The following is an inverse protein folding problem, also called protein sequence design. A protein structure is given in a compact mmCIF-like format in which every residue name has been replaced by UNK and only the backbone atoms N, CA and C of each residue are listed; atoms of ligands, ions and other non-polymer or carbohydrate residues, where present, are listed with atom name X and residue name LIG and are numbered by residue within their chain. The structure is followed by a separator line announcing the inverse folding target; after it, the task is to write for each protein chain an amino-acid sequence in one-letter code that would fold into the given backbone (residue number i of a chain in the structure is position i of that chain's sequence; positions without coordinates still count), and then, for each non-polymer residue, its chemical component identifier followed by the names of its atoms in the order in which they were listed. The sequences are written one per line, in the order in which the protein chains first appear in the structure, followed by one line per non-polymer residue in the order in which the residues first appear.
data_IF_114750127830
#
_entry.id   IF_114750127830
#
_cell.length_a   1.000
_cell.length_b   1.000
_cell.length_c   1.000
_cell.angle_alpha   90.00
_cell.angle_beta   90.00
_cell.angle_gamma   90.00
#
_symmetry.space_group_name_H-M   'P 1'
#
loop_
_entity.id
_entity.type
_entity.pdbx_description
1 polymer ?
#
# COMPACT_ATOMS: atom_id res chain seq x y z
N UNK A 1 54.41 43.11 4.10
CA UNK A 1 55.56 42.26 3.11
C UNK A 1 55.12 40.87 2.97
N UNK A 2 55.03 41.03 1.78
CA UNK A 2 54.70 39.82 0.83
C UNK A 2 55.70 38.41 0.55
N UNK A 3 55.66 37.32 1.40
CA UNK A 3 56.14 35.93 0.83
C UNK A 3 55.23 34.98 -0.02
N UNK A 4 54.93 34.59 -1.28
CA UNK A 4 54.40 33.19 -1.62
C UNK A 4 55.12 32.08 -1.60
N UNK A 5 55.02 31.00 -0.78
CA UNK A 5 55.52 30.00 -1.33
C UNK A 5 55.03 28.97 -2.14
N UNK A 6 55.17 28.25 -2.89
CA UNK A 6 53.97 27.33 -3.75
C UNK A 6 53.82 26.04 -3.71
N UNK A 7 52.90 25.94 -4.43
CA UNK A 7 52.89 24.35 -4.79
C UNK A 7 54.18 22.91 -5.23
N UNK A 8 53.50 21.97 -4.38
CA UNK A 8 54.26 21.20 -5.35
C UNK A 8 52.85 19.38 -5.14
N UNK A 9 53.19 19.28 -6.03
CA UNK A 9 51.94 17.80 -6.68
C UNK A 9 52.75 16.97 -7.11
N UNK A 10 52.81 15.49 -6.68
CA UNK A 10 53.46 14.27 -7.73
C UNK A 10 51.73 13.86 -7.77
N UNK A 11 51.40 13.55 -8.90
CA UNK A 11 50.99 12.87 -9.69
C UNK A 11 51.39 11.11 -9.48
N UNK A 12 51.45 10.09 -9.75
CA UNK A 12 51.64 8.52 -9.85
C UNK A 12 51.22 7.74 -9.70
N UNK A 13 51.14 7.01 -10.66
CA UNK A 13 49.90 6.20 -11.85
C UNK A 13 49.55 4.83 -10.90
N UNK A 14 48.75 4.18 -10.76
CA UNK A 14 47.90 3.00 -11.51
C UNK A 14 48.91 1.97 -11.51
N UNK A 15 48.77 0.54 -9.99
CA UNK A 15 49.14 -0.50 -10.92
C UNK A 15 48.15 -1.30 -10.56
N UNK A 16 47.17 -2.16 -11.07
CA UNK A 16 46.23 -3.29 -11.07
C UNK A 16 47.18 -4.32 -10.76
N UNK A 17 46.49 -5.33 -9.33
CA UNK A 17 46.79 -6.33 -9.26
C UNK A 17 45.86 -6.90 -8.54
N UNK A 18 45.09 -7.91 -9.65
CA UNK A 18 43.79 -8.87 -9.20
C UNK A 18 44.12 -9.37 -8.06
N UNK A 19 43.03 -9.47 -6.93
CA UNK A 19 43.17 -10.87 -6.11
C UNK A 19 41.29 -10.84 -6.03
N UNK A 20 40.85 -11.71 -7.34
CA UNK A 20 39.94 -12.03 -7.16
C UNK A 20 39.60 -13.34 -5.97
N UNK A 21 39.54 -13.26 -4.77
CA UNK A 21 39.30 -14.27 -3.54
C UNK A 21 37.49 -14.61 -3.74
N UNK A 22 37.73 -15.49 -4.32
CA UNK A 22 36.48 -16.33 -4.45
C UNK A 22 35.11 -16.65 -2.98
N UNK A 23 34.86 -15.84 -2.65
CA UNK A 23 33.61 -15.97 -1.68
C UNK A 23 32.80 -17.06 -2.38
N UNK A 24 32.71 -18.31 -2.33
CA UNK A 24 31.34 -18.84 -2.55
C UNK A 24 30.37 -18.80 -1.45
N UNK A 25 29.30 -18.13 -1.43
CA UNK A 25 28.01 -18.11 -0.76
C UNK A 25 27.58 -19.26 -0.80
N UNK A 26 27.40 -20.03 0.10
CA UNK A 26 26.28 -21.44 0.10
C UNK A 26 24.96 -20.77 0.43
N UNK A 27 24.05 -20.76 -0.68
CA UNK A 27 22.68 -21.17 -1.13
C UNK A 27 22.34 -22.47 -0.76
N UNK A 28 21.78 -22.67 0.69
CA UNK A 28 20.76 -24.13 0.58
C UNK A 28 19.79 -24.25 -0.87
N UNK A 29 19.77 -25.49 -1.48
CA UNK A 29 18.69 -25.69 -2.29
C UNK A 29 17.14 -25.79 -1.88
N UNK A 30 16.63 -24.52 -2.31
CA UNK A 30 14.68 -24.36 -2.00
C UNK A 30 14.73 -25.34 -3.51
N UNK A 31 13.64 -26.51 -3.07
CA UNK A 31 12.88 -27.02 -3.42
C UNK A 31 11.80 -25.98 -4.93
N UNK A 32 11.68 -25.93 -5.83
CA UNK A 32 11.06 -25.17 -6.97
C UNK A 32 9.98 -25.96 -6.70
N UNK A 33 8.85 -25.33 -6.53
CA UNK A 33 7.57 -26.19 -6.56
C UNK A 33 7.27 -26.28 -8.25
N UNK A 34 7.39 -27.76 -8.56
CA UNK A 34 7.10 -28.57 -9.54
C UNK A 34 5.46 -28.22 -10.14
N UNK A 35 5.06 -27.40 -11.14
CA UNK A 35 4.03 -26.79 -12.03
C UNK A 35 3.24 -28.41 -12.37
N UNK A 36 2.09 -28.44 -11.70
CA UNK A 36 1.17 -29.32 -11.83
C UNK A 36 0.54 -28.74 -12.79
N UNK A 37 0.48 -29.11 -14.37
CA UNK A 37 -0.19 -29.04 -15.61
C UNK A 37 -1.67 -29.35 -15.07
N UNK A 38 -2.52 -29.22 -14.69
CA UNK A 38 -4.10 -29.66 -14.19
C UNK A 38 -4.77 -29.14 -15.65
N UNK A 39 -5.07 -29.46 -16.95
CA UNK A 39 -5.90 -29.56 -17.84
C UNK A 39 -7.22 -29.11 -17.29
N UNK A 40 -7.40 -27.33 -17.19
CA UNK A 40 -8.75 -27.19 -17.36
C UNK A 40 -8.84 -26.36 -18.34
N UNK A 41 -9.73 -26.89 -18.57
CA UNK A 41 -10.73 -26.25 -20.02
C UNK A 41 -10.63 -24.94 -19.98
N UNK A 42 -10.46 -24.11 -21.46
CA UNK A 42 -11.08 -23.08 -22.01
C UNK A 42 -12.00 -22.26 -22.05
N UNK A 43 -12.43 -21.59 -20.82
CA UNK A 43 -13.98 -21.15 -20.35
C UNK A 43 -13.53 -19.41 -21.03
N UNK A 44 -13.78 -19.06 -22.14
CA UNK A 44 -13.97 -17.46 -22.55
C UNK A 44 -14.92 -16.96 -20.87
N UNK A 45 -15.38 -15.89 -20.86
CA UNK A 45 -16.42 -15.37 -20.37
C UNK A 45 -17.04 -14.39 -20.89
N UNK A 46 -18.36 -14.95 -21.28
CA UNK A 46 -19.44 -14.41 -21.91
C UNK A 46 -19.73 -12.98 -21.04
N UNK A 47 -19.47 -11.93 -21.57
CA UNK A 47 -19.84 -10.97 -20.44
C UNK A 47 -21.23 -10.63 -20.94
N UNK A 48 -21.94 -11.15 -20.43
CA UNK A 48 -23.24 -10.49 -19.82
C UNK A 48 -23.83 -9.10 -19.68
N UNK A 49 -23.69 -8.16 -19.70
CA UNK A 49 -24.17 -7.16 -19.74
C UNK A 49 -25.24 -6.99 -18.20
N UNK A 50 -24.83 -6.76 -17.46
CA UNK A 50 -25.75 -7.07 -15.51
C UNK A 50 -25.82 -5.26 -15.69
N UNK A 51 -26.94 -4.74 -15.35
CA UNK A 51 -27.07 -3.07 -14.95
C UNK A 51 -26.43 -2.85 -13.71
N UNK A 52 -26.27 -1.59 -13.20
CA UNK A 52 -25.51 -0.97 -12.31
C UNK A 52 -26.70 -0.65 -11.58
N UNK A 53 -26.25 -1.77 -9.64
CA UNK A 53 -25.93 -0.27 -9.36
C UNK A 53 -25.25 -1.21 -7.59
N UNK A 54 -24.89 -2.65 -7.81
CA UNK A 54 -24.58 -3.42 -6.54
C UNK A 54 -23.66 -4.53 -6.99
N UNK A 55 -21.94 -4.02 -6.72
CA UNK A 55 -20.90 -5.10 -7.44
C UNK A 55 -20.74 -6.09 -6.07
N UNK A 56 -21.13 -7.34 -6.60
CA UNK A 56 -20.99 -8.36 -6.07
C UNK A 56 -19.27 -9.05 -5.83
N UNK A 57 -18.84 -8.97 -4.38
CA UNK A 57 -17.79 -9.69 -4.01
C UNK A 57 -17.94 -11.03 -4.51
N UNK A 58 -17.11 -11.64 -4.21
CA UNK A 58 -17.19 -13.28 -4.40
C UNK A 58 -17.27 -13.85 -3.06
N UNK A 59 -18.08 -13.29 -1.78
CA UNK A 59 -18.41 -13.16 -0.87
C UNK A 59 -19.74 -13.10 -0.59
N UNK A 60 -20.44 -12.73 -1.72
CA UNK A 60 -21.78 -11.91 -1.58
C UNK A 60 -22.14 -10.56 -0.82
N UNK A 61 -21.08 -9.88 -0.39
CA UNK A 61 -21.34 -8.60 0.21
C UNK A 61 -21.55 -7.57 -0.75
N UNK A 62 -22.68 -7.00 -0.25
CA UNK A 62 -23.51 -5.99 -1.10
C UNK A 62 -22.69 -4.90 -1.27
N UNK A 63 -21.99 -4.11 -2.07
CA UNK A 63 -21.13 -2.70 -1.71
C UNK A 63 -22.47 -1.84 -2.09
N UNK A 64 -22.40 -0.67 -1.81
CA UNK A 64 -23.13 0.71 -1.98
C UNK A 64 -21.65 1.97 -2.48
N UNK A 65 -22.06 2.39 -3.34
CA UNK A 65 -21.06 3.12 -3.79
C UNK A 65 -21.24 4.62 -2.78
N UNK A 66 -20.00 4.95 -2.60
CA UNK A 66 -19.89 5.95 -1.58
C UNK A 66 -19.07 7.28 -2.37
N UNK A 67 -18.01 7.38 -2.53
CA UNK A 67 -17.00 8.51 -3.57
C UNK A 67 -16.23 7.66 -4.04
N UNK A 68 -15.96 8.41 -5.38
CA UNK A 68 -14.83 8.14 -6.21
C UNK A 68 -14.14 9.11 -6.61
N UNK A 69 -12.59 9.17 -6.95
CA UNK A 69 -11.80 10.19 -6.95
C UNK A 69 -11.29 10.76 -5.29
N UNK A 70 -12.00 10.14 -4.77
CA UNK A 70 -11.14 10.04 -3.20
C UNK A 70 -9.84 10.25 -2.72
N UNK A 71 -9.24 11.51 -2.16
CA UNK A 71 -7.90 11.29 -1.66
C UNK A 71 -7.71 10.46 -0.35
N UNK A 72 -6.94 9.32 -0.35
CA UNK A 72 -6.54 8.59 1.25
C UNK A 72 -5.26 9.12 1.07
N UNK A 73 -4.71 9.30 2.15
CA UNK A 73 -3.43 8.93 3.09
C UNK A 73 -3.22 7.74 4.10
N UNK A 74 -2.45 7.86 4.79
CA UNK A 74 -2.04 6.84 5.95
C UNK A 74 -1.62 7.71 7.09
N UNK A 75 -1.75 6.86 8.17
CA UNK A 75 -1.29 7.60 10.06
C UNK A 75 0.00 7.45 10.09
N UNK A 76 0.85 8.26 10.39
CA UNK A 76 2.23 8.30 10.83
C UNK A 76 2.27 7.47 12.18
N UNK A 77 3.99 6.62 12.31
CA UNK A 77 4.20 5.79 12.88
C UNK A 77 3.73 6.35 14.56
N UNK A 78 4.15 7.89 15.22
CA UNK A 78 3.49 8.22 15.86
C UNK A 78 2.28 8.65 16.68
N UNK A 79 1.46 7.91 16.11
CA UNK A 79 -0.42 7.10 16.27
C UNK A 79 -0.49 5.84 16.94
N UNK A 80 0.43 4.66 16.67
CA UNK A 80 0.49 3.78 17.22
C UNK A 80 0.08 3.84 18.78
N UNK A 81 -0.70 2.92 18.96
CA UNK A 81 -1.00 2.95 20.48
C UNK A 81 -1.80 4.19 21.19
N UNK A 82 -2.12 5.05 20.73
CA UNK A 82 -2.65 5.94 21.05
C UNK A 82 -4.31 5.42 20.58
N UNK A 83 -5.42 6.09 21.52
CA UNK A 83 -6.83 6.09 21.36
C UNK A 83 -7.24 7.01 20.52
N UNK A 84 -8.86 5.95 19.49
CA UNK A 84 -8.95 6.96 18.19
C UNK A 84 -10.56 7.39 19.37
N UNK A 85 -10.66 8.17 18.26
CA UNK A 85 -12.51 8.61 18.67
C UNK A 85 -13.09 7.83 19.27
N UNK A 86 -13.35 6.54 18.37
CA UNK A 86 -13.93 5.45 19.13
C UNK A 86 -13.79 4.88 20.24
N UNK A 87 -12.97 5.05 21.09
CA UNK A 87 -12.34 5.11 22.35
C UNK A 87 -11.13 3.90 21.90
N UNK A 88 -10.70 3.15 21.00
CA UNK A 88 -10.09 1.30 20.89
C UNK A 88 -8.98 2.47 21.11
N UNK A 89 -7.59 1.70 20.81
CA UNK A 89 -5.80 1.81 20.78
C UNK A 89 -6.04 1.98 19.03
N UNK A 90 -5.25 2.88 18.41
CA UNK A 90 -5.30 2.94 16.93
C UNK A 90 -3.81 1.53 17.19
N UNK A 91 -4.19 1.04 16.11
CA UNK A 91 -2.84 0.18 15.38
C UNK A 91 -2.50 0.11 13.81
N UNK A 92 -0.89 0.58 13.77
CA UNK A 92 -0.76 0.26 12.40
C UNK A 92 -0.77 -0.93 11.91
N UNK A 93 -0.76 -2.11 12.39
CA UNK A 93 -0.68 -3.53 11.51
C UNK A 93 -2.06 -3.94 11.58
N UNK A 94 -3.63 -2.79 12.02
CA UNK A 94 -4.47 -3.32 11.87
C UNK A 94 -5.37 -2.72 10.42
N UNK A 95 -6.53 -3.15 10.10
CA UNK A 95 -7.42 -2.48 9.48
C UNK A 95 -8.44 -1.92 9.11
N UNK A 96 -7.64 -0.91 9.72
CA UNK A 96 -8.74 0.43 9.82
C UNK A 96 -8.74 1.67 9.47
N UNK A 97 -9.58 2.21 9.55
CA UNK A 97 -9.58 4.07 8.94
C UNK A 97 -10.45 5.37 9.68
N UNK A 98 -9.91 6.40 9.71
CA UNK A 98 -10.31 7.50 9.85
C UNK A 98 -10.73 7.93 8.45
N UNK A 99 -12.43 8.54 9.08
CA UNK A 99 -13.18 9.34 8.22
C UNK A 99 -13.68 10.01 8.56
N UNK A 100 -14.49 11.11 7.79
CA UNK A 100 -14.87 12.16 7.57
C UNK A 100 -16.31 11.90 9.00
N UNK A 101 -17.53 11.27 8.16
CA UNK A 101 -18.78 11.55 8.29
C UNK A 101 -19.21 10.01 8.96
N UNK A 102 -18.63 8.81 8.07
CA UNK A 102 -18.92 7.38 8.04
C UNK A 102 -19.05 7.04 9.60
N UNK A 103 -20.30 6.27 10.16
CA UNK A 103 -20.42 5.84 11.52
C UNK A 103 -18.90 4.92 11.72
N UNK A 104 -19.13 5.01 13.25
CA UNK A 104 -18.15 4.41 13.83
C UNK A 104 -18.52 2.53 13.43
N UNK A 105 -17.63 1.71 13.13
CA UNK A 105 -17.77 0.31 12.57
C UNK A 105 -18.20 0.22 11.42
N UNK A 106 -18.90 1.04 10.11
CA UNK A 106 -18.72 0.63 9.07
C UNK A 106 -17.80 0.17 8.52
N UNK A 107 -18.06 -0.77 7.55
CA UNK A 107 -16.96 -1.60 7.05
C UNK A 107 -17.04 -0.69 5.40
N UNK A 108 -15.62 -0.40 5.37
CA UNK A 108 -15.50 0.03 3.90
C UNK A 108 -14.65 -0.64 2.43
N UNK A 109 -14.57 -0.63 1.55
CA UNK A 109 -13.67 -1.16 0.77
C UNK A 109 -13.11 -0.14 -0.40
N UNK A 110 -12.14 0.06 0.09
CA UNK A 110 -11.27 0.53 0.02
C UNK A 110 -10.09 0.62 -1.57
N UNK A 111 -10.10 0.87 -3.02
CA UNK A 111 -10.08 0.52 -4.43
C UNK A 111 -8.74 1.58 -4.40
N UNK A 112 -7.87 1.37 -4.76
CA UNK A 112 -6.99 2.28 -5.52
C UNK A 112 -6.83 2.34 -7.01
N UNK A 113 -6.99 3.48 -7.44
CA UNK A 113 -7.90 3.73 -8.70
C UNK A 113 -6.85 3.08 -9.54
N UNK A 114 -5.50 4.19 -9.54
CA UNK A 114 -3.95 3.64 -10.27
C UNK A 114 -4.05 2.00 -10.67
N UNK A 115 -3.94 1.02 -9.54
CA UNK A 115 -4.22 -0.17 -9.49
C UNK A 115 -5.32 -1.51 -9.70
N UNK A 116 -6.25 -0.56 -9.57
CA UNK A 116 -7.63 -1.52 -8.94
C UNK A 116 -7.29 -2.51 -7.38
N UNK A 117 -6.61 -2.18 -6.93
CA UNK A 117 -6.05 -3.30 -5.44
C UNK A 117 -6.75 -2.81 -4.42
N UNK A 118 -7.71 -3.48 -4.01
CA UNK A 118 -8.56 -3.10 -3.11
C UNK A 118 -8.44 -3.19 -1.64
N UNK A 119 -8.52 -2.97 -0.14
CA UNK A 119 -8.51 -3.63 0.83
C UNK A 119 -9.65 -3.22 2.00
N UNK A 120 -10.78 -4.16 2.79
CA UNK A 120 -11.55 -3.62 3.47
C UNK A 120 -11.01 -2.96 4.84
N UNK A 121 -11.63 -2.14 5.44
CA UNK A 121 -11.25 -1.92 6.76
C UNK A 121 -12.81 -1.31 7.94
N UNK A 122 -12.44 -0.75 8.73
CA UNK A 122 -13.50 -0.78 9.78
C UNK A 122 -13.31 0.79 10.13
N UNK A 123 -14.19 1.71 10.36
CA UNK A 123 -14.12 3.06 10.31
C UNK A 123 -14.05 3.04 11.96
N UNK A 124 -12.80 3.26 12.38
CA UNK A 124 -12.30 3.17 13.83
C UNK A 124 -12.26 4.83 14.56
N UNK A 125 -11.95 5.81 13.72
CA UNK A 125 -11.64 7.28 13.78
C UNK A 125 -12.19 7.92 13.22
N UNK A 126 -11.65 9.80 13.69
CA UNK A 126 -12.20 10.91 12.90
C UNK A 126 -11.11 11.62 12.25
N UNK A 127 -11.38 12.40 11.48
CA UNK A 127 -10.67 12.63 10.47
C UNK A 127 -10.83 12.55 9.16
N UNK A 128 -9.96 12.86 8.06
CA UNK A 128 -8.60 13.76 8.70
C UNK A 128 -9.36 15.17 8.34
N UNK A 129 -8.44 15.56 8.82
CA UNK A 129 -9.13 17.51 9.18
C UNK A 129 -8.73 18.30 8.02
N UNK A 130 -8.13 17.77 7.48
CA UNK A 130 -7.84 18.35 6.01
C UNK A 130 -9.04 18.41 5.21
N UNK A 131 -8.85 19.21 4.22
CA UNK A 131 -9.78 19.48 3.39
C UNK A 131 -9.96 18.45 2.08
N UNK A 132 -8.46 18.55 1.65
CA UNK A 132 -8.57 17.61 0.90
C UNK A 132 -8.51 16.20 0.77
N UNK A 133 -8.93 15.49 1.76
CA UNK A 133 -8.43 14.04 1.99
C UNK A 133 -9.78 13.69 2.42
N UNK A 134 -10.25 12.12 2.40
CA UNK A 134 -11.66 11.87 2.86
C UNK A 134 -11.13 10.94 3.63
N UNK A 135 -10.24 10.04 3.89
CA UNK A 135 -9.79 9.00 4.68
C UNK A 135 -8.49 8.92 5.09
N UNK A 136 -7.91 8.38 6.67
CA UNK A 136 -6.39 8.03 6.62
C UNK A 136 -6.55 6.36 6.96
N UNK A 137 -5.96 5.61 6.21
CA UNK A 137 -5.69 4.21 6.16
C UNK A 137 -4.65 3.82 7.65
N UNK A 138 -4.83 2.78 7.94
CA UNK A 138 -3.90 2.18 8.76
C UNK A 138 -2.51 2.09 7.62
N UNK A 139 -1.26 2.30 8.44
CA UNK A 139 0.23 2.03 7.58
C UNK A 139 -0.17 0.49 6.69
N UNK A 140 -0.42 -0.87 7.56
CA UNK A 140 -0.82 -2.00 6.69
C UNK A 140 -1.73 -1.31 5.67
N UNK A 141 -2.57 -1.50 5.72
CA UNK A 141 -3.47 -1.39 4.84
C UNK A 141 -3.65 -0.07 3.64
N UNK A 142 -2.93 0.84 4.03
CA UNK A 142 -2.17 1.50 2.91
C UNK A 142 -1.33 0.97 1.67
N UNK A 143 -0.70 0.09 2.78
CA UNK A 143 0.73 -0.67 2.23
C UNK A 143 0.38 -1.61 0.93
N UNK A 144 -1.05 -2.29 1.29
CA UNK A 144 -1.23 -3.12 0.79
C UNK A 144 -1.39 -3.02 -0.76
N UNK A 145 -2.20 -1.95 -0.77
CA UNK A 145 -3.34 -1.57 -2.19
C UNK A 145 -2.36 -0.56 -2.69
N UNK A 146 -1.30 0.21 -2.25
CA UNK A 146 -0.38 1.43 -2.94
C UNK A 146 0.32 0.55 -4.26
N UNK A 147 0.49 1.55 -5.13
CA UNK A 147 1.15 0.96 -6.45
C UNK A 147 2.73 1.52 -6.12
N UNK A 148 2.86 2.48 -4.98
CA UNK A 148 4.70 2.64 -5.04
C UNK A 148 4.34 3.08 -3.28
N UNK A 149 5.39 2.10 -2.59
CA UNK A 149 5.70 1.96 -0.99
C UNK A 149 5.95 3.42 -0.65
N UNK A 150 6.37 3.84 -1.24
CA UNK A 150 7.17 5.69 -0.96
C UNK A 150 6.20 7.09 -1.19
N UNK A 151 4.46 6.34 -1.51
CA UNK A 151 3.37 7.51 -1.68
C UNK A 151 2.90 7.75 -0.90
N UNK A 152 3.06 8.74 -0.41
CA UNK A 152 2.15 9.56 1.52
C UNK A 152 0.50 9.65 0.88
N UNK A 153 0.11 9.24 0.14
CA UNK A 153 -1.54 9.30 -0.73
C UNK A 153 -1.74 8.63 -1.85
N UNK A 154 -3.01 8.83 -1.93
CA UNK A 154 -3.33 8.07 -3.38
C UNK A 154 -4.97 8.21 -3.56
N UNK A 155 -5.28 8.38 -4.99
CA UNK A 155 -6.81 8.90 -5.21
C UNK A 155 -7.72 7.10 -4.98
N UNK A 156 -8.54 6.67 -4.55
CA UNK A 156 -9.41 6.19 -4.21
C UNK A 156 -10.66 5.82 -4.32
N UNK A 157 -11.33 4.66 -4.73
CA UNK A 157 -12.46 4.89 -4.65
C UNK A 157 -13.11 4.19 -3.54
N UNK A 158 -14.29 4.63 -2.92
CA UNK A 158 -15.09 4.20 -1.46
C UNK A 158 -16.48 3.33 -1.89
N UNK A 159 -16.35 2.31 -1.05
CA UNK A 159 -17.80 1.53 -1.07
C UNK A 159 -18.00 1.18 -0.21
N UNK A 160 -19.25 1.65 0.75
CA UNK A 160 -19.69 0.79 1.87
C UNK A 160 -20.14 -0.87 2.03
N UNK A 161 -19.41 -1.42 2.74
CA UNK A 161 -20.36 -2.70 3.10
C UNK A 161 -21.36 -3.02 3.51
N UNK A 162 -22.83 -3.21 2.68
CA UNK A 162 -23.94 -3.42 3.48
C UNK A 162 -24.17 -4.80 3.72
N UNK A 163 -24.90 -5.24 4.83
CA UNK A 163 -25.23 -7.06 5.07
C UNK A 163 -26.13 -6.94 5.16
#
# INVERSE_FOLDING_TARGET
MRIKKNILIPSLTLLFLSCFTYVISQTKPTTEPKIIQDTVKNVKPNIIAIPTDSVFTDKGLKLKPYKKNAHASYYADRFNGKKTANGSRFSNSAYTAAHKKLPFGTRIKVTNEANGKFVIVKVTDRGPFVRTRELDLSKRAFMEITKSKGAGAMKVTIETIIE
#
